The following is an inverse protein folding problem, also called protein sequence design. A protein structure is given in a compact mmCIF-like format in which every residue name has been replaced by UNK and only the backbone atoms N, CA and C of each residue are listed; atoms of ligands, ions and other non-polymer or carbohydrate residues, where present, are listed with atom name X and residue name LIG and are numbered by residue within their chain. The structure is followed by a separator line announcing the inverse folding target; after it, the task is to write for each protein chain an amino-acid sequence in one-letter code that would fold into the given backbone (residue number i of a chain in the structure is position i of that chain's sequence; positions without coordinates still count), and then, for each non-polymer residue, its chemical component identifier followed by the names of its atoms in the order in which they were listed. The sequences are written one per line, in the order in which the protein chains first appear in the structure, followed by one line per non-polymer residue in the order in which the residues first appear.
data_IF_568814756187
#
_entry.id   IF_568814756187
#
_cell.length_a   1.000
_cell.length_b   1.000
_cell.length_c   1.000
_cell.angle_alpha   90.00
_cell.angle_beta   90.00
_cell.angle_gamma   90.00
#
_symmetry.space_group_name_H-M   'P 1'
#
loop_
_entity.id
_entity.type
_entity.pdbx_description
1 polymer ?
#
# COMPACT_ATOMS: atom_id res chain seq x y z
N UNK A 1 36.37 4.40 14.40
CA UNK A 1 35.96 4.77 13.24
C UNK A 1 33.98 4.97 13.70
N UNK A 2 33.98 6.02 13.94
CA UNK A 2 32.15 6.39 14.08
C UNK A 2 31.84 5.07 13.41
N UNK A 3 30.90 4.55 14.04
CA UNK A 3 29.89 3.50 13.55
C UNK A 3 28.95 4.25 13.06
N UNK A 4 28.84 4.47 11.78
CA UNK A 4 27.53 4.97 10.60
C UNK A 4 26.49 4.23 11.51
N UNK A 5 25.52 4.70 12.43
CA UNK A 5 24.31 4.35 12.71
C UNK A 5 23.69 4.85 11.62
N UNK A 6 22.85 3.91 11.09
CA UNK A 6 21.71 3.60 10.43
C UNK A 6 20.56 4.40 10.30
N UNK A 7 20.15 5.03 9.63
CA UNK A 7 18.96 6.20 9.69
C UNK A 7 18.13 5.39 10.84
N UNK A 8 18.09 6.06 11.81
CA UNK A 8 16.63 5.25 12.66
C UNK A 8 15.55 5.44 12.19
N UNK A 9 15.28 5.98 11.19
CA UNK A 9 13.13 6.12 10.68
C UNK A 9 13.27 5.20 9.74
N UNK A 10 11.88 4.59 9.49
CA UNK A 10 11.40 3.36 8.37
C UNK A 10 11.20 4.60 8.20
N UNK A 11 11.13 4.33 6.41
CA UNK A 11 10.21 5.25 5.54
C UNK A 11 9.08 4.15 5.08
N UNK A 12 8.08 4.58 5.06
CA UNK A 12 6.75 4.34 4.58
C UNK A 12 6.59 4.80 2.97
N UNK A 13 6.34 4.19 1.68
CA UNK A 13 5.66 4.77 0.38
C UNK A 13 4.24 4.65 0.58
N UNK A 14 3.30 6.04 0.10
CA UNK A 14 1.88 5.82 0.55
C UNK A 14 1.40 6.74 -0.85
N UNK A 15 0.53 5.73 -1.78
CA UNK A 15 -0.16 6.39 -2.81
C UNK A 15 -1.93 6.13 -3.25
N UNK A 16 -2.01 6.74 -3.44
CA UNK A 16 -3.63 6.60 -3.24
C UNK A 16 -4.30 6.86 -5.28
N UNK A 17 -5.40 6.02 -5.65
CA UNK A 17 -6.00 6.13 -6.72
C UNK A 17 -6.56 7.61 -6.80
N UNK A 18 -6.49 7.68 -7.93
CA UNK A 18 -7.33 8.77 -8.52
C UNK A 18 -8.51 8.46 -8.64
N UNK A 19 -9.52 9.35 -9.94
CA UNK A 19 -11.40 8.94 -10.05
C UNK A 19 -11.44 7.72 -10.81
N UNK A 20 -12.25 7.00 -11.18
CA UNK A 20 -12.50 5.98 -11.98
C UNK A 20 -14.14 6.33 -12.00
N UNK A 21 -15.10 5.85 -12.88
CA UNK A 21 -16.48 5.76 -13.49
C UNK A 21 -17.03 6.83 -13.23
N UNK A 22 -18.08 7.16 -12.16
CA UNK A 22 -18.85 8.26 -11.84
C UNK A 22 -18.28 9.25 -10.62
N UNK A 23 -17.03 8.81 -10.24
CA UNK A 23 -16.50 9.89 -8.86
C UNK A 23 -15.76 11.20 -9.63
N UNK A 24 -16.32 12.28 -9.12
CA UNK A 24 -15.22 13.51 -9.61
C UNK A 24 -14.36 13.38 -8.85
N UNK A 25 -14.34 12.64 -7.30
CA UNK A 25 -12.85 12.86 -6.32
C UNK A 25 -13.31 11.20 -5.66
N UNK A 26 -11.53 10.93 -5.41
CA UNK A 26 -11.47 9.43 -4.96
C UNK A 26 -10.93 9.67 -3.63
N UNK A 27 -11.92 8.89 -2.61
CA UNK A 27 -11.49 9.00 -1.28
C UNK A 27 -9.97 8.83 -0.75
N UNK A 28 -9.30 7.74 -1.81
CA UNK A 28 -8.41 7.19 -1.16
C UNK A 28 -7.15 8.44 -1.51
N UNK A 29 -7.23 9.13 -2.23
CA UNK A 29 -6.29 10.05 -2.95
C UNK A 29 -6.42 11.38 -2.01
N UNK A 30 -8.22 11.60 -1.80
CA UNK A 30 -8.20 12.53 -0.48
C UNK A 30 -7.56 12.17 0.87
N UNK A 31 -7.84 10.89 1.35
CA UNK A 31 -6.91 10.63 2.57
C UNK A 31 -5.49 11.00 2.55
N UNK A 32 -4.92 10.18 1.63
CA UNK A 32 -3.34 10.19 0.99
C UNK A 32 -2.87 11.37 1.36
N UNK A 33 -3.16 12.61 0.95
CA UNK A 33 -3.31 14.03 0.81
C UNK A 33 -3.06 14.34 2.06
N UNK A 34 -3.63 14.07 2.91
CA UNK A 34 -3.76 14.74 4.07
C UNK A 34 -2.92 14.10 5.23
N UNK A 35 -1.88 12.81 5.35
CA UNK A 35 -1.39 12.16 5.63
C UNK A 35 0.05 13.34 6.53
N UNK A 36 0.48 13.23 7.44
CA UNK A 36 1.38 14.07 7.79
C UNK A 36 3.36 13.46 7.60
N UNK A 37 3.84 14.93 7.06
CA UNK A 37 5.25 13.59 6.26
C UNK A 37 5.81 13.10 7.40
N UNK A 38 5.46 12.70 9.12
CA UNK A 38 6.29 12.17 9.82
C UNK A 38 5.59 11.72 10.96
N UNK A 39 5.46 10.33 11.30
CA UNK A 39 4.59 10.08 12.79
C UNK A 39 5.64 9.81 13.76
N UNK A 40 5.69 9.91 15.05
CA UNK A 40 6.96 10.05 16.33
C UNK A 40 6.35 8.45 16.55
N UNK A 41 7.81 7.90 17.11
CA UNK A 41 7.51 6.72 17.70
C UNK A 41 8.05 6.80 18.60
N UNK A 42 7.59 6.28 19.80
CA UNK A 42 8.52 5.94 21.25
C UNK A 42 10.11 6.55 20.87
N UNK A 43 10.68 6.95 22.18
CA UNK A 43 12.10 6.29 22.11
C UNK A 43 12.71 7.50 20.84
N UNK A 44 12.55 8.35 20.14
CA UNK A 44 12.84 9.35 19.53
C UNK A 44 12.86 8.35 18.26
N UNK A 45 12.45 7.64 17.84
CA UNK A 45 12.40 7.15 16.27
C UNK A 45 11.20 7.32 15.50
N UNK A 46 11.11 7.98 14.07
CA UNK A 46 10.15 8.60 13.42
C UNK A 46 10.14 7.21 12.35
N UNK A 47 8.76 7.61 11.79
CA UNK A 47 8.27 6.89 10.17
C UNK A 47 8.09 7.91 9.71
N UNK A 48 9.08 8.43 8.40
CA UNK A 48 8.89 9.33 7.44
C UNK A 48 7.81 8.63 6.31
N UNK A 49 6.78 9.50 6.26
CA UNK A 49 6.12 8.90 4.85
C UNK A 49 5.95 9.77 3.66
N UNK A 50 6.62 8.57 2.58
CA UNK A 50 6.74 9.48 1.48
C UNK A 50 5.35 9.39 0.71
N UNK A 51 4.55 10.47 0.37
CA UNK A 51 3.49 10.08 0.17
C UNK A 51 3.45 10.39 -1.53
N UNK A 52 3.27 9.97 -2.48
CA UNK A 52 3.38 9.86 -3.83
C UNK A 52 2.66 10.81 -4.30
N UNK A 53 2.96 12.05 -4.45
CA UNK A 53 2.18 13.35 -5.18
C UNK A 53 1.39 13.34 -6.27
N UNK A 54 0.81 12.64 -6.64
CA UNK A 54 0.01 12.25 -8.23
C UNK A 54 -1.16 11.45 -7.63
N UNK A 55 -2.41 11.84 -7.85
CA UNK A 55 -3.24 10.34 -7.97
C UNK A 55 -2.73 9.04 -9.20
N UNK A 56 -2.44 8.20 -8.26
CA UNK A 56 -2.61 6.58 -9.10
C UNK A 56 -3.23 6.48 -10.35
N UNK A 57 -3.51 7.15 -11.47
CA UNK A 57 -4.27 6.55 -12.70
C UNK A 57 -5.05 5.17 -12.49
N UNK A 58 -6.31 4.92 -12.95
CA UNK A 58 -6.46 3.48 -12.78
C UNK A 58 -6.82 3.20 -13.87
N UNK A 59 -5.36 2.78 -15.05
CA UNK A 59 -4.94 2.18 -16.01
C UNK A 59 -3.57 1.00 -15.84
N UNK A 60 -3.83 -0.14 -16.68
CA UNK A 60 -3.14 -0.94 -16.27
C UNK A 60 -1.49 -0.71 -16.50
N UNK A 61 -1.70 0.33 -17.89
CA UNK A 61 -0.46 0.49 -18.32
C UNK A 61 0.68 1.33 -17.75
N UNK A 62 -0.47 2.31 -16.82
CA UNK A 62 0.62 3.24 -16.15
C UNK A 62 1.13 2.56 -15.14
N UNK A 63 0.30 1.62 -14.31
CA UNK A 63 0.65 0.68 -13.11
C UNK A 63 1.93 0.34 -12.71
N UNK A 64 1.70 -0.69 -14.63
CA UNK A 64 3.45 -1.00 -15.25
C UNK A 64 4.33 -0.69 -15.10
N UNK A 65 3.99 0.82 -15.56
CA UNK A 65 5.50 1.90 -15.78
C UNK A 65 5.67 2.58 -14.57
N UNK A 66 4.62 2.62 -13.48
CA UNK A 66 4.79 3.66 -12.11
C UNK A 66 5.68 2.64 -10.96
N UNK A 67 5.34 1.56 -11.09
CA UNK A 67 5.83 0.47 -9.68
C UNK A 67 6.91 0.58 -10.03
N UNK A 68 8.07 0.18 -10.94
CA UNK A 68 9.24 0.25 -11.03
C UNK A 68 9.52 1.94 -10.48
N UNK A 69 9.11 2.76 -11.16
CA UNK A 69 9.40 4.33 -11.12
C UNK A 69 9.12 4.73 -9.31
N UNK A 70 8.24 4.02 -8.85
CA UNK A 70 8.50 4.13 -7.29
C UNK A 70 9.71 3.46 -6.45
N UNK A 71 10.29 1.99 -6.93
CA UNK A 71 11.63 2.47 -5.97
C UNK A 71 12.79 2.40 -6.86
N UNK A 72 12.88 2.91 -7.98
CA UNK A 72 14.06 3.58 -7.82
C UNK A 72 14.10 4.81 -7.72
N UNK A 73 12.90 5.33 -7.26
CA UNK A 73 12.49 6.94 -6.85
C UNK A 73 13.08 7.03 -5.21
N UNK A 74 12.36 5.71 -4.86
CA UNK A 74 12.22 6.13 -3.61
C UNK A 74 13.00 5.06 -2.86
N UNK A 75 14.15 4.63 -2.87
CA UNK A 75 15.40 3.61 -2.51
C UNK A 75 15.17 2.78 -1.41
N UNK A 76 15.02 3.93 -0.25
CA UNK A 76 15.33 3.58 1.04
C UNK A 76 13.93 3.18 2.02
N UNK A 77 12.77 3.09 0.83
CA UNK A 77 11.27 2.54 1.49
C UNK A 77 11.99 1.46 1.93
N UNK A 78 10.97 0.91 3.41
CA UNK A 78 11.12 -0.19 3.48
C UNK A 78 9.89 -1.05 3.66
N UNK A 79 8.50 -0.04 3.67
CA UNK A 79 7.08 -0.48 3.32
C UNK A 79 6.35 0.64 2.38
N UNK A 80 5.81 -0.08 1.77
CA UNK A 80 4.68 0.60 0.82
C UNK A 80 3.19 0.32 1.60
N UNK A 81 2.20 1.54 0.71
CA UNK A 81 0.76 0.98 1.07
C UNK A 81 0.17 1.64 0.27
N UNK A 82 -0.23 0.87 -0.84
CA UNK A 82 -1.31 1.47 -1.73
C UNK A 82 -2.71 1.50 -1.25
N UNK A 83 -3.51 2.92 -1.48
CA UNK A 83 -4.83 3.03 -0.77
C UNK A 83 -5.99 2.71 -2.22
N UNK A 84 -6.76 2.16 -2.00
CA UNK A 84 -7.76 2.20 -2.91
C UNK A 84 -9.14 2.21 -2.55
N UNK A 85 -10.26 3.04 -3.21
CA UNK A 85 -11.79 2.69 -2.73
C UNK A 85 -12.36 1.30 -2.92
N UNK A 86 -13.01 0.97 -2.01
CA UNK A 86 -14.14 -0.24 -2.51
C UNK A 86 -15.25 0.02 -1.87
N UNK A 87 -15.97 0.04 -2.72
CA UNK A 87 -17.10 1.12 -3.27
C UNK A 87 -18.73 0.40 -2.28
N UNK A 88 -18.30 -0.83 -2.34
CA UNK A 88 -19.18 -1.85 -1.58
C UNK A 88 -19.37 -1.95 -0.01
N UNK A 89 -18.32 -1.79 0.85
CA UNK A 89 -17.83 -1.85 1.90
C UNK A 89 -17.97 -0.27 2.44
N UNK A 90 -18.72 -0.43 4.15
CA UNK A 90 -18.38 0.42 4.75
C UNK A 90 -17.50 0.63 5.92
N UNK A 91 -16.38 -0.38 6.42
CA UNK A 91 -15.66 -0.86 6.87
C UNK A 91 -13.92 -0.59 6.26
N UNK A 92 -12.88 0.01 6.83
CA UNK A 92 -11.81 -0.13 6.39
C UNK A 92 -11.06 -1.69 6.32
N UNK A 93 -10.65 -2.06 4.83
CA UNK A 93 -9.66 -3.37 4.89
C UNK A 93 -8.33 -3.29 4.44
N UNK A 94 -7.82 -4.50 5.26
CA UNK A 94 -5.90 -5.07 4.80
C UNK A 94 -6.39 -6.24 4.19
N UNK A 95 -5.87 -5.83 2.84
CA UNK A 95 -5.92 -6.81 1.97
C UNK A 95 -4.38 -7.67 2.44
N UNK A 96 -4.54 -9.42 2.61
CA UNK A 96 -3.58 -9.95 3.08
C UNK A 96 -2.86 -10.63 1.53
N UNK A 97 -3.69 -10.98 0.40
CA UNK A 97 -3.44 -11.83 -0.47
C UNK A 97 -3.63 -10.34 -1.64
N UNK A 98 -2.46 -10.91 -2.87
CA UNK A 98 -2.60 -10.58 -4.23
C UNK A 98 -2.65 -11.46 -5.35
N UNK A 99 -3.53 -11.52 -6.15
CA UNK A 99 -3.54 -12.12 -7.49
C UNK A 99 -2.93 -11.65 -8.79
N UNK A 100 -2.58 -12.84 -9.62
CA UNK A 100 -1.97 -12.30 -10.94
C UNK A 100 -3.11 -12.39 -11.89
N UNK A 101 -4.22 -12.24 -11.41
CA UNK A 101 -5.52 -12.13 -12.68
C UNK A 101 -6.53 -13.52 -12.38
N UNK A 102 -7.29 -13.17 -14.08
CA UNK A 102 -7.27 -12.56 -14.83
C UNK A 102 -7.73 -11.35 -14.83
N UNK A 103 -7.19 -9.91 -15.25
CA UNK A 103 -8.03 -9.06 -15.30
C UNK A 103 -8.84 -8.61 -16.14
N UNK A 104 -10.08 -9.32 -16.74
CA UNK A 104 -10.86 -8.71 -18.05
C UNK A 104 -11.27 -7.44 -18.02
N UNK A 105 -11.64 -6.76 -16.98
CA UNK A 105 -12.59 -5.13 -16.31
C UNK A 105 -11.53 -4.07 -17.46
N UNK A 106 -12.10 -3.50 -18.17
CA UNK A 106 -11.92 -2.29 -18.92
C UNK A 106 -11.34 -1.38 -17.85
N UNK A 107 -10.24 -0.69 -18.01
CA UNK A 107 -9.71 0.33 -17.32
C UNK A 107 -10.12 1.82 -18.02
N UNK A 108 -10.03 3.12 -17.20
CA UNK A 108 -10.02 4.67 -18.09
C UNK A 108 -9.71 4.88 -19.71
N UNK A 109 -9.00 3.54 -19.64
CA UNK A 109 -8.81 3.94 -21.33
C UNK A 109 -9.23 2.72 -22.33
N UNK A 110 -10.09 2.22 -21.68
CA UNK A 110 -10.99 1.36 -22.26
C UNK A 110 -10.19 -0.34 -22.33
N UNK A 111 -9.65 -0.26 -21.99
CA UNK A 111 -8.31 -1.42 -21.65
C UNK A 111 -8.55 -2.70 -21.10
N UNK A 112 -8.51 -3.50 -21.11
CA UNK A 112 -8.49 -5.26 -20.06
C UNK A 112 -6.97 -5.16 -20.17
N UNK A 113 -6.54 -5.55 -18.92
CA UNK A 113 -4.44 -6.01 -18.81
C UNK A 113 -4.56 -7.50 -20.04
N UNK A 114 -3.80 -7.51 -21.03
CA UNK A 114 -3.11 -8.48 -21.42
C UNK A 114 -1.78 -8.85 -21.21
N UNK A 115 -1.33 -9.96 -20.94
CA UNK A 115 0.84 -9.64 -20.59
C UNK A 115 0.84 -9.41 -22.12
N UNK A 116 2.13 -8.60 -22.08
CA UNK A 116 2.64 -7.88 -23.50
C UNK A 116 3.42 -9.81 -24.19
N UNK A 117 3.69 -8.66 -25.30
CA UNK A 117 4.55 -10.01 -26.14
C UNK A 117 5.76 -10.17 -25.92
N UNK A 118 6.64 -11.09 -26.40
CA UNK A 118 7.80 -12.04 -26.32
C UNK A 118 8.46 -12.12 -24.81
N UNK A 119 8.88 -11.33 -24.45
CA UNK A 119 9.75 -11.25 -23.46
C UNK A 119 8.87 -10.79 -22.40
N UNK A 120 8.07 -9.80 -22.09
CA UNK A 120 6.79 -9.44 -21.15
C UNK A 120 5.90 -10.78 -20.96
N UNK A 121 5.62 -11.68 -22.35
CA UNK A 121 4.95 -12.40 -21.99
C UNK A 121 5.56 -13.81 -20.94
N UNK A 122 6.70 -13.78 -21.13
CA UNK A 122 7.38 -15.01 -20.80
C UNK A 122 8.09 -14.31 -18.45
N UNK A 123 8.29 -13.20 -18.89
CA UNK A 123 8.58 -12.63 -17.29
C UNK A 123 7.14 -12.93 -16.72
N UNK A 124 6.34 -11.98 -17.19
CA UNK A 124 4.56 -12.67 -16.80
C UNK A 124 4.56 -13.20 -16.31
N UNK A 125 4.14 -14.41 -17.21
CA UNK A 125 4.20 -16.14 -17.19
C UNK A 125 5.36 -16.82 -15.82
N UNK A 126 6.41 -16.40 -15.72
CA UNK A 126 7.20 -16.61 -14.12
C UNK A 126 6.74 -16.16 -13.19
N UNK A 127 5.95 -15.37 -13.16
CA UNK A 127 5.05 -14.87 -11.56
C UNK A 127 4.81 -15.68 -10.90
N UNK A 128 4.07 -15.76 -10.03
CA UNK A 128 3.11 -16.67 -8.85
C UNK A 128 1.80 -16.25 -9.37
N UNK A 129 0.85 -17.21 -9.28
CA UNK A 129 -0.45 -16.99 -9.44
C UNK A 129 -0.80 -16.21 -8.45
N UNK A 130 -0.83 -16.03 -7.23
CA UNK A 130 -0.95 -15.49 -5.43
C UNK A 130 0.33 -15.33 -4.94
N UNK A 131 0.38 -13.91 -4.38
CA UNK A 131 1.37 -13.53 -3.41
C UNK A 131 0.73 -13.14 -2.22
N UNK A 132 1.25 -13.55 -0.84
CA UNK A 132 0.91 -12.52 0.39
C UNK A 132 1.52 -11.90 1.02
N UNK A 133 1.40 -10.91 1.74
CA UNK A 133 1.96 -10.09 2.12
C UNK A 133 3.22 -10.51 3.35
N UNK A 134 4.09 -9.69 3.81
CA UNK A 134 5.30 -10.47 5.15
C UNK A 134 4.67 -9.71 6.04
N UNK A 135 3.92 -8.43 5.96
CA UNK A 135 3.36 -7.62 6.99
C UNK A 135 2.48 -8.55 8.05
N UNK A 136 2.40 -8.13 9.22
CA UNK A 136 1.26 -8.93 9.99
C UNK A 136 0.34 -8.43 10.64
N UNK A 137 -0.43 -8.63 9.31
CA UNK A 137 -2.12 -8.13 9.34
C UNK A 137 -2.65 -8.33 10.49
N UNK A 138 -2.62 -9.75 11.09
CA UNK A 138 -3.26 -10.17 11.98
C UNK A 138 -3.09 -9.34 13.51
N UNK A 139 -1.52 -9.42 13.69
CA UNK A 139 -1.17 -8.88 14.81
C UNK A 139 -1.71 -6.94 14.60
N UNK A 140 -1.12 -6.35 13.39
CA UNK A 140 -2.04 -4.71 13.68
C UNK A 140 -3.31 -5.02 13.97
N UNK A 141 -4.12 -5.86 13.37
CA UNK A 141 -5.50 -5.61 13.83
C UNK A 141 -5.95 -5.83 15.14
N UNK A 142 -5.45 -7.32 16.14
CA UNK A 142 -5.53 -7.58 17.23
C UNK A 142 -5.14 -6.06 18.57
N UNK A 143 -3.87 -5.53 17.50
CA UNK A 143 -3.67 -4.19 18.23
C UNK A 143 -4.76 -3.13 18.24
N UNK A 144 -5.48 -2.96 17.54
CA UNK A 144 -5.94 -2.27 17.22
C UNK A 144 -7.87 -2.36 17.35
N UNK A 145 -8.17 -3.52 17.53
CA UNK A 145 -9.52 -4.05 18.01
C UNK A 145 -9.54 -4.14 19.59
N UNK A 146 -7.97 -4.29 19.98
CA UNK A 146 -7.76 -3.83 22.00
C UNK A 146 -8.75 -2.75 22.31
N UNK A 147 -8.40 -1.33 21.16
CA UNK A 147 -8.95 -0.13 21.87
C UNK A 147 -10.40 -0.32 21.43
N UNK A 148 -11.32 -0.74 21.16
CA UNK A 148 -12.47 -1.01 20.80
C UNK A 148 -13.22 0.53 19.88
N UNK A 149 -12.24 1.16 18.78
CA UNK A 149 -12.40 2.18 18.30
C UNK A 149 -12.38 2.32 17.26
N UNK A 150 -11.99 1.25 16.58
CA UNK A 150 -11.78 1.28 15.09
C UNK A 150 -12.66 0.32 14.14
N UNK A 151 -12.98 0.53 13.13
CA UNK A 151 -13.63 0.05 11.97
C UNK A 151 -12.78 -0.06 11.08
N UNK A 152 -11.67 -1.83 11.38
CA UNK A 152 -11.21 -2.06 10.06
C UNK A 152 -11.12 -3.98 10.67
N UNK A 153 -11.08 -4.10 9.39
CA UNK A 153 -10.80 -5.12 9.23
C UNK A 153 -10.03 -5.68 8.10
N UNK A 154 -9.71 -7.43 7.83
CA UNK A 154 -8.50 -7.68 6.95
C UNK A 154 -9.69 -8.24 5.51
N UNK A 155 -9.08 -8.30 4.50
CA UNK A 155 -9.36 -9.30 3.03
C UNK A 155 -8.38 -9.84 2.44
N UNK A 156 -8.73 -11.05 1.72
CA UNK A 156 -8.00 -11.98 1.18
C UNK A 156 -8.39 -11.09 -0.84
N UNK A 157 -8.92 -10.55 -0.35
CA UNK A 157 -9.88 -10.10 -2.12
C UNK A 157 -10.08 -8.75 -2.33
N UNK A 158 -8.70 -8.48 -2.82
CA UNK A 158 -8.81 -7.32 -3.33
C UNK A 158 -9.59 -6.55 -4.37
N UNK A 159 -10.39 -7.35 -5.31
CA UNK A 159 -10.79 -7.34 -6.52
C UNK A 159 -10.41 -7.34 -7.33
N UNK A 160 -10.26 -7.90 -8.47
CA UNK A 160 -9.78 -8.53 -10.00
C UNK A 160 -10.23 -7.35 -10.58
N UNK A 161 -9.37 -6.33 -10.29
CA UNK A 161 -9.59 -4.75 -11.23
C UNK A 161 -8.34 -4.28 -11.26
N UNK A 162 -7.93 -2.75 -10.49
CA UNK A 162 -6.66 -2.22 -10.80
C UNK A 162 -5.93 -1.88 -9.19
N UNK A 163 -7.02 -1.81 -8.16
CA UNK A 163 -6.60 -2.38 -6.67
C UNK A 163 -5.57 -3.35 -6.62
N UNK A 164 -6.02 -4.94 -7.07
CA UNK A 164 -5.46 -5.70 -6.87
C UNK A 164 -4.37 -5.80 -8.10
N UNK A 165 -4.51 -5.27 -9.21
CA UNK A 165 -3.33 -5.20 -9.81
C UNK A 165 -1.89 -4.73 -9.86
N UNK A 166 -2.13 -3.12 -8.95
CA UNK A 166 -1.08 -2.49 -8.88
C UNK A 166 -0.84 -2.84 -6.90
N UNK A 167 -1.17 -3.95 -6.29
CA UNK A 167 -1.06 -4.39 -5.48
C UNK A 167 -0.01 -6.16 -5.59
N UNK A 168 -0.66 -6.99 -6.80
CA UNK A 168 0.64 -7.86 -7.04
C UNK A 168 1.29 -7.29 -7.74
N UNK A 169 1.10 -6.46 -8.69
CA UNK A 169 3.11 -5.37 -9.25
C UNK A 169 3.38 -5.40 -8.18
N UNK A 170 3.48 -4.52 -7.07
CA UNK A 170 4.07 -3.68 -6.48
C UNK A 170 4.83 -4.97 -5.33
N UNK A 171 4.05 -5.93 -5.17
CA UNK A 171 4.35 -7.21 -4.25
C UNK A 171 5.62 -8.03 -5.07
N UNK A 172 4.93 -7.90 -6.29
CA UNK A 172 6.15 -8.74 -7.59
C UNK A 172 7.36 -8.25 -7.54
N UNK A 173 7.34 -6.97 -7.68
CA UNK A 173 8.41 -6.19 -8.16
C UNK A 173 9.05 -5.99 -6.75
N UNK A 174 8.85 -6.00 -5.46
CA UNK A 174 9.45 -6.05 -4.24
C UNK A 174 10.42 -7.64 -3.90
N UNK A 175 9.99 -8.29 -4.67
CA UNK A 175 10.59 -9.57 -4.12
C UNK A 175 12.11 -9.49 -4.89
N UNK A 176 12.94 -9.55 -3.44
CA UNK A 176 14.76 -9.35 -4.12
C UNK A 176 15.04 -7.43 -3.93
N UNK A 177 13.93 -6.88 -3.21
CA UNK A 177 14.77 -5.67 -2.90
C UNK A 177 14.67 -5.47 -1.29
N UNK A 178 16.12 -5.25 -1.27
CA UNK A 178 16.39 -5.42 0.17
C UNK A 178 17.30 -4.08 0.65
N UNK A 179 16.77 -3.66 1.81
CA UNK A 179 17.21 -2.42 2.64
C UNK A 179 18.10 -3.06 3.82
N UNK A 180 19.29 -2.77 4.29
CA UNK A 180 19.80 -2.98 5.38
C UNK A 180 19.33 -4.93 5.61
N UNK A 181 19.44 -6.06 4.79
CA UNK A 181 19.14 -6.80 5.15
C UNK A 181 17.88 -7.49 4.91
N UNK A 182 16.96 -6.41 4.77
CA UNK A 182 15.53 -6.57 5.10
C UNK A 182 14.45 -6.44 4.18
N UNK A 183 13.67 -7.10 3.37
CA UNK A 183 12.62 -7.83 2.29
C UNK A 183 11.69 -6.43 2.45
N UNK A 184 11.77 -5.92 1.44
CA UNK A 184 10.29 -4.98 0.75
C UNK A 184 9.08 -5.43 1.06
N UNK A 185 8.28 -4.80 1.96
CA UNK A 185 6.76 -5.28 2.43
C UNK A 185 5.83 -4.57 2.03
N UNK A 186 4.43 -4.60 1.90
CA UNK A 186 3.86 -3.22 1.60
C UNK A 186 2.28 -4.37 1.79
N UNK A 187 1.54 -3.71 2.10
CA UNK A 187 0.06 -4.01 2.45
C UNK A 187 -0.96 -2.68 0.58
N UNK A 188 -2.21 -3.65 0.54
CA UNK A 188 -3.77 -2.21 0.12
C UNK A 188 -4.03 -1.93 1.27
N UNK A 189 -5.00 -1.28 1.37
CA UNK A 189 -5.83 -0.48 2.23
C UNK A 189 -6.87 -0.04 1.32
N UNK A 190 -7.96 -0.67 1.67
CA UNK A 190 -9.19 -0.28 1.08
C UNK A 190 -10.13 0.31 2.01
N UNK A 191 -10.26 1.75 1.57
CA UNK A 191 -11.16 2.51 2.21
C UNK A 191 -12.99 2.68 1.78
N UNK A 192 -13.85 2.96 2.73
CA UNK A 192 -14.94 3.07 1.74
C UNK A 192 -15.28 4.36 0.97
N UNK A 193 -16.07 4.86 -0.13
CA UNK A 193 -16.82 5.62 -0.74
C UNK A 193 -16.92 6.76 -0.18
N UNK A 194 -17.09 6.95 0.80
CA UNK A 194 -17.60 8.16 1.54
C UNK A 194 -16.24 9.22 1.64
N UNK A 195 -16.88 10.27 0.88
CA UNK A 195 -16.14 11.52 0.65
C UNK A 195 -16.23 13.09 2.05
N UNK A 196 -17.12 12.29 3.01
CA UNK A 196 -17.42 13.40 3.76
C UNK A 196 -16.04 14.13 4.71
N UNK A 197 -15.82 15.37 5.06
CA UNK A 197 -14.61 15.52 5.78
C UNK A 197 -14.34 14.94 7.07
N UNK A 198 -15.08 14.39 7.69
CA UNK A 198 -15.52 13.56 8.67
C UNK A 198 -14.69 11.75 8.93
N UNK A 199 -15.23 11.63 7.36
CA UNK A 199 -14.60 9.89 6.75
C UNK A 199 -13.10 10.29 6.01
N UNK A 200 -13.03 10.98 5.78
CA UNK A 200 -12.11 11.54 4.91
C UNK A 200 -10.75 11.56 6.53
N UNK A 201 -11.31 12.72 7.44
CA UNK A 201 -10.48 12.40 8.77
C UNK A 201 -9.90 11.11 9.45
N UNK A 202 -11.29 10.06 9.71
CA UNK A 202 -11.12 9.06 10.11
C UNK A 202 -10.67 7.87 9.20
N UNK A 203 -10.06 8.28 8.19
CA UNK A 203 -9.57 7.41 6.79
C UNK A 203 -8.45 7.78 7.23
N UNK A 204 -7.72 8.78 7.46
CA UNK A 204 -6.30 9.28 8.02
C UNK A 204 -5.91 8.87 8.85
N UNK A 205 -6.90 8.56 10.53
CA UNK A 205 -6.43 8.54 11.49
C UNK A 205 -6.31 6.89 11.32
N UNK A 206 -6.91 6.37 10.57
CA UNK A 206 -6.85 4.34 10.82
C UNK A 206 -5.63 4.57 9.73
N UNK A 207 -5.36 5.34 8.98
CA UNK A 207 -3.98 4.80 8.33
C UNK A 207 -3.03 5.29 8.75
N UNK A 208 -2.94 6.36 9.49
CA UNK A 208 -1.76 7.01 10.68
C UNK A 208 -1.23 5.55 11.13
N UNK A 209 -3.09 5.67 11.79
CA UNK A 209 -3.02 4.04 12.79
C UNK A 209 -1.96 2.68 12.77
N UNK A 210 -2.44 2.35 11.26
CA UNK A 210 -1.72 1.13 10.90
C UNK A 210 -0.66 1.29 10.41
N UNK A 211 0.12 2.54 9.74
CA UNK A 211 1.40 2.73 9.63
C UNK A 211 2.08 2.85 10.96
N UNK A 212 1.70 2.97 12.50
CA UNK A 212 2.37 2.86 13.06
C UNK A 212 2.44 1.32 13.76
N UNK A 213 1.41 0.54 13.34
CA UNK A 213 2.01 -0.84 14.20
C UNK A 213 2.58 -1.50 12.96
N UNK A 214 2.86 -1.35 11.52
CA UNK A 214 3.30 -1.78 10.39
C UNK A 214 4.55 -1.46 11.21
N UNK A 215 5.26 -0.38 11.06
CA UNK A 215 6.73 0.18 11.15
C UNK A 215 7.38 0.10 12.46
N UNK A 216 6.69 0.47 13.55
CA UNK A 216 6.82 0.21 14.55
C UNK A 216 7.35 -0.76 15.47
N UNK A 217 6.36 -2.18 14.80
CA UNK A 217 6.80 -3.35 15.54
C UNK A 217 7.90 -3.72 15.06
N UNK A 218 8.45 -3.24 13.46
CA UNK A 218 9.49 -4.09 12.74
C UNK A 218 11.30 -3.76 13.92
N UNK A 219 11.24 -2.43 14.87
CA UNK A 219 12.36 -2.91 15.97
C UNK A 219 11.59 -2.61 17.14
N UNK A 220 12.08 -4.05 17.59
CA UNK A 220 11.79 -3.72 19.17
C UNK A 220 12.70 -3.23 19.71
N UNK A 221 12.80 -2.21 20.94
CA UNK A 221 14.10 -1.35 21.73
C UNK A 221 14.96 -2.44 21.85
N UNK A 222 16.28 -2.47 21.71
CA UNK A 222 17.75 -2.60 22.20
C UNK A 222 16.83 -2.64 23.46
N UNK A 223 17.14 -3.81 24.31
CA UNK A 223 17.35 -3.98 25.50
C UNK A 223 18.52 -3.61 26.24
N UNK A 224 18.50 -2.64 27.10
CA UNK A 224 19.21 -1.93 27.72
C UNK A 224 20.05 -3.31 29.10
#
# INVERSE_FOLDING_TARGET
MPVVIGNPDVEVLVTGYGTFGDFDENPAYAIVKTLPSKIQLEQGRRIVLRVYPNPVRVAYRHVLDLVPQLYEQYPDVEYFIHVGVHDETSSYLLEKRARKGPYTRKDVDGRSFEPGTGDEKERWGKLPEELWTGVDVDGILEAMIAEREWDIDSSTDAGLFLCEFIYFNSMAAARGLRKDGRDLKGLFFHVPPEMSPEKIKTGQDTLVRVVREMAGSAHPPEKQ
#
